data_IF_842666457669
#
_entry.id   IF_842666457669
#
_cell.length_a   1.000
_cell.length_b   1.000
_cell.length_c   1.000
_cell.angle_alpha   90.00
_cell.angle_beta   90.00
_cell.angle_gamma   90.00
#
_symmetry.space_group_name_H-M   'P 1'
#
loop_
_entity.id
_entity.type
_entity.pdbx_description
1 polymer ?
#
# COMPACT_ATOMS: atom_id res chain seq x y z
N UNK A 1 6.68 21.23 5.56
CA UNK A 1 5.88 19.41 5.29
C UNK A 1 5.58 19.50 3.80
N UNK A 2 6.04 18.68 3.32
CA UNK A 2 5.44 18.44 1.81
C UNK A 2 4.17 18.16 1.21
N UNK A 3 3.22 18.76 0.74
CA UNK A 3 2.32 18.22 0.54
C UNK A 3 1.80 17.11 0.22
N UNK A 4 2.63 16.39 -0.35
CA UNK A 4 2.94 14.87 -0.79
C UNK A 4 2.95 14.15 0.95
N UNK A 5 3.15 14.51 1.57
CA UNK A 5 3.22 13.36 3.31
C UNK A 5 1.95 13.83 4.39
N UNK A 6 1.50 12.83 3.96
CA UNK A 6 0.01 12.91 5.34
C UNK A 6 0.67 12.20 7.00
N UNK A 7 0.92 13.18 7.83
CA UNK A 7 1.35 12.48 9.12
C UNK A 7 0.40 12.03 9.48
N UNK A 8 0.28 10.91 10.35
CA UNK A 8 0.01 9.64 11.09
C UNK A 8 -0.81 10.46 12.51
N UNK A 9 -1.96 10.01 13.01
CA UNK A 9 -2.23 10.82 13.90
C UNK A 9 -2.68 9.68 15.01
N UNK A 10 -2.05 8.46 15.09
CA UNK A 10 -1.79 7.43 15.93
C UNK A 10 -1.79 7.79 17.17
N UNK A 11 -1.45 8.97 17.68
CA UNK A 11 -1.06 8.87 19.15
C UNK A 11 -1.80 9.92 19.42
N UNK A 12 -3.24 9.82 18.76
CA UNK A 12 -4.63 10.50 19.06
C UNK A 12 -5.46 10.31 18.15
N UNK A 13 -5.84 8.91 17.79
CA UNK A 13 -6.53 8.28 17.04
C UNK A 13 -8.17 9.05 17.42
N UNK A 14 -9.27 9.12 16.28
CA UNK A 14 -10.78 9.46 16.46
C UNK A 14 -11.07 8.22 17.09
N UNK A 15 -12.18 8.75 17.48
CA UNK A 15 -13.11 7.63 18.09
C UNK A 15 -13.51 6.56 17.82
N UNK A 16 -13.57 6.33 16.40
CA UNK A 16 -14.05 5.05 15.64
C UNK A 16 -12.36 4.36 15.51
N UNK A 17 -11.28 4.70 15.83
CA UNK A 17 -10.05 4.47 15.54
C UNK A 17 -9.14 4.89 14.29
N UNK A 18 -9.70 5.82 13.74
CA UNK A 18 -9.20 6.26 12.54
C UNK A 18 -7.89 7.33 12.76
N UNK A 19 -6.79 6.72 11.70
CA UNK A 19 -5.39 7.22 12.56
C UNK A 19 -5.05 7.98 10.87
N UNK A 20 -5.53 7.58 9.66
CA UNK A 20 -4.97 7.98 8.57
C UNK A 20 -6.29 7.99 7.60
N UNK A 21 -6.16 9.10 6.97
CA UNK A 21 -7.55 9.06 6.03
C UNK A 21 -7.29 9.94 4.65
N UNK A 22 -6.70 9.44 3.25
CA UNK A 22 -6.31 9.68 2.13
C UNK A 22 -7.69 10.02 1.41
N UNK A 23 -8.00 10.26 0.93
CA UNK A 23 -9.34 10.55 -0.03
C UNK A 23 -8.99 11.30 -1.65
N UNK A 24 -9.53 11.06 -2.85
CA UNK A 24 -9.45 11.45 -3.86
C UNK A 24 -9.27 13.21 -4.08
N UNK A 25 -10.32 13.32 -3.33
CA UNK A 25 -10.63 15.03 -2.91
C UNK A 25 -8.93 15.21 -1.95
N UNK A 26 -8.75 15.14 -1.07
CA UNK A 26 -7.66 15.43 -0.44
C UNK A 26 -5.97 15.56 -0.97
N UNK A 27 -5.94 14.38 -1.81
CA UNK A 27 -4.91 13.89 -2.51
C UNK A 27 -4.86 14.89 -3.68
N UNK A 28 -6.25 15.38 -3.99
CA UNK A 28 -5.95 16.13 -5.88
C UNK A 28 -6.00 15.04 -6.72
N UNK A 29 -6.72 14.00 -6.61
CA UNK A 29 -6.89 12.64 -8.25
C UNK A 29 -7.88 12.42 -8.24
N UNK A 30 -7.80 11.78 -8.66
CA UNK A 30 -9.43 10.86 -9.41
C UNK A 30 -9.53 9.58 -8.38
N UNK A 31 -8.79 8.67 -8.41
CA UNK A 31 -8.74 7.25 -7.92
C UNK A 31 -8.66 6.99 -6.82
N UNK A 32 -7.45 6.68 -6.30
CA UNK A 32 -7.02 6.15 -4.90
C UNK A 32 -7.37 6.93 -3.72
N UNK A 33 -7.90 6.10 -2.79
CA UNK A 33 -9.08 6.38 -1.26
C UNK A 33 -7.21 5.14 -0.58
N UNK A 34 -7.36 5.70 0.92
CA UNK A 34 -6.83 4.76 1.69
C UNK A 34 -6.72 4.88 3.00
N UNK A 35 -7.18 4.14 3.85
CA UNK A 35 -7.59 4.99 5.39
C UNK A 35 -6.72 3.80 6.24
N UNK A 36 -6.31 3.78 7.59
CA UNK A 36 -5.90 3.55 8.50
C UNK A 36 -6.76 3.32 9.64
N UNK A 37 -6.87 2.56 10.22
CA UNK A 37 -7.74 2.25 11.99
C UNK A 37 -7.03 1.40 12.49
N UNK A 38 -6.70 1.95 13.76
CA UNK A 38 -6.37 1.19 14.95
C UNK A 38 -7.28 1.32 15.89
N UNK A 39 -8.00 -0.19 15.52
CA UNK A 39 -9.19 -0.90 16.33
C UNK A 39 -8.70 -1.80 17.97
N UNK A 40 -9.10 -1.29 19.35
CA UNK A 40 -8.42 -2.16 20.12
C UNK A 40 -9.72 -3.63 20.39
N UNK A 41 -9.47 -4.22 20.76
CA UNK A 41 -9.75 -5.73 21.13
C UNK A 41 -12.05 -5.78 21.64
N UNK A 42 -12.55 -5.63 21.02
CA UNK A 42 -14.04 -5.75 21.18
C UNK A 42 -14.32 -4.72 20.11
N UNK A 43 -13.69 -3.82 20.00
CA UNK A 43 -14.22 -2.28 19.02
C UNK A 43 -14.72 -2.96 17.52
N UNK A 44 -16.03 -2.27 17.79
CA UNK A 44 -16.91 -2.46 15.94
C UNK A 44 -16.48 -1.23 14.99
N UNK A 45 -16.46 -1.38 14.00
CA UNK A 45 -16.19 -0.37 12.78
C UNK A 45 -17.08 -0.70 11.90
N UNK A 46 -18.25 0.29 11.64
CA UNK A 46 -19.10 -0.12 10.75
C UNK A 46 -18.83 0.86 9.39
N UNK A 47 -19.03 0.35 7.95
CA UNK A 47 -18.10 1.18 7.03
C UNK A 47 -18.94 0.67 5.76
N UNK A 48 -19.42 1.59 4.68
CA UNK A 48 -20.16 1.43 3.77
C UNK A 48 -19.18 1.93 2.32
N UNK A 49 -19.35 0.73 1.49
CA UNK A 49 -18.12 0.84 0.46
C UNK A 49 -18.75 1.99 -0.68
N UNK A 50 -19.90 2.49 -0.41
CA UNK A 50 -20.62 3.19 -1.33
C UNK A 50 -19.99 3.58 -2.41
N UNK A 51 -19.77 4.12 -3.51
CA UNK A 51 -19.83 3.70 -4.61
C UNK A 51 -18.06 3.29 -5.26
N UNK A 52 -17.41 2.60 -4.35
CA UNK A 52 -16.13 2.03 -4.14
C UNK A 52 -16.02 0.66 -4.11
N UNK A 53 -15.32 0.11 -4.82
CA UNK A 53 -14.88 -1.48 -4.41
C UNK A 53 -13.55 -0.72 -3.17
N UNK A 54 -12.93 -1.66 -2.22
CA UNK A 54 -12.55 -1.91 -1.28
C UNK A 54 -11.81 -3.11 -0.66
N UNK A 55 -10.26 -3.12 -0.65
CA UNK A 55 -9.59 -3.99 0.12
C UNK A 55 -9.37 -3.90 1.83
N UNK A 56 -9.33 -4.78 2.18
CA UNK A 56 -9.57 -4.39 3.44
C UNK A 56 -8.36 -5.28 3.90
N UNK A 57 -7.13 -4.81 3.90
CA UNK A 57 -5.94 -5.67 4.92
C UNK A 57 -5.70 -5.56 6.04
N UNK A 58 -5.47 -6.72 6.95
CA UNK A 58 -5.25 -6.99 8.06
C UNK A 58 -4.19 -6.74 8.05
N UNK A 59 -3.39 -5.39 8.76
CA UNK A 59 -1.63 -5.07 8.86
C UNK A 59 -1.05 -6.00 9.82
N UNK A 60 -2.01 -5.56 10.67
CA UNK A 60 -1.61 -6.81 12.12
C UNK A 60 -2.87 -7.22 13.30
N UNK A 61 -3.29 -7.89 13.64
CA UNK A 61 -4.01 -8.60 14.77
C UNK A 61 -5.15 -9.49 13.83
N UNK A 62 -6.33 -9.31 14.70
CA UNK A 62 -7.09 -10.44 13.91
C UNK A 62 -8.64 -10.01 14.03
N UNK A 63 -9.37 -10.32 13.68
CA UNK A 63 -11.07 -9.13 13.03
C UNK A 63 -11.88 -10.56 12.55
N UNK A 64 -13.31 -10.17 12.54
CA UNK A 64 -14.44 -10.38 12.12
C UNK A 64 -14.71 -9.92 11.38
N UNK A 65 -15.21 -9.91 10.06
CA UNK A 65 -15.41 -9.42 8.98
C UNK A 65 -16.32 -9.80 8.64
N UNK A 66 -17.88 -8.99 8.70
CA UNK A 66 -19.29 -9.51 7.40
C UNK A 66 -19.89 -8.59 7.04
N UNK A 67 -20.32 -9.24 6.00
CA UNK A 67 -21.14 -8.13 4.83
C UNK A 67 -22.71 -9.00 5.32
N UNK A 68 -23.69 -7.93 4.39
CA UNK A 68 -25.27 -8.86 4.35
C UNK A 68 -25.26 -10.04 4.58
N UNK A 69 -24.33 -11.04 3.37
CA UNK A 69 -24.24 -12.35 3.00
C UNK A 69 -23.48 -13.17 3.29
N UNK A 70 -22.05 -12.85 3.52
CA UNK A 70 -20.92 -13.20 3.96
C UNK A 70 -20.36 -12.91 5.32
N UNK A 71 -19.68 -13.85 6.00
CA UNK A 71 -19.20 -13.33 7.31
C UNK A 71 -17.72 -14.14 7.66
N UNK A 72 -16.47 -13.88 7.38
CA UNK A 72 -15.53 -14.54 8.12
C UNK A 72 -14.62 -13.94 9.63
N UNK A 73 -14.40 -15.07 10.21
CA UNK A 73 -13.95 -15.17 11.63
C UNK A 73 -12.76 -15.22 11.65
N UNK A 74 -12.64 -14.51 12.93
CA UNK A 74 -11.13 -14.47 13.25
C UNK A 74 -10.27 -14.79 12.57
N UNK A 75 -9.89 -13.98 11.12
CA UNK A 75 -9.22 -13.63 10.52
C UNK A 75 -7.99 -13.18 10.78
N UNK A 76 -6.86 -13.21 10.30
CA UNK A 76 -5.79 -12.33 10.62
C UNK A 76 -4.41 -13.26 11.34
N UNK A 77 -3.15 -13.36 11.02
CA UNK A 77 -2.15 -13.97 11.30
C UNK A 77 -0.84 -13.11 11.68
N UNK A 78 -0.96 -12.33 11.72
CA UNK A 78 0.61 -11.67 12.27
C UNK A 78 0.24 -10.51 13.11
N UNK A 79 0.95 -10.25 14.61
CA UNK A 79 0.84 -9.29 15.25
C UNK A 79 1.70 -7.97 15.09
N UNK A 80 2.39 -8.10 13.71
CA UNK A 80 3.12 -6.62 12.96
C UNK A 80 3.54 -7.31 11.74
N UNK A 81 3.04 -6.15 11.11
CA UNK A 81 3.76 -6.84 9.66
C UNK A 81 5.13 -7.48 9.42
N UNK A 82 5.94 -6.71 10.44
CA UNK A 82 7.15 -7.25 10.35
C UNK A 82 7.54 -8.77 10.93
N UNK A 83 6.83 -9.41 10.98
CA UNK A 83 6.85 -10.81 10.81
C UNK A 83 6.97 -11.29 9.46
N UNK A 84 6.57 -10.82 8.65
CA UNK A 84 7.23 -11.16 7.20
C UNK A 84 6.15 -12.14 6.73
N UNK A 85 5.51 -12.50 6.69
CA UNK A 85 4.30 -13.46 6.40
C UNK A 85 3.29 -12.49 5.87
N UNK A 86 2.67 -13.22 4.88
CA UNK A 86 1.50 -12.72 4.11
C UNK A 86 0.32 -12.61 4.91
N UNK A 87 -0.08 -10.86 4.90
CA UNK A 87 -1.98 -10.99 5.42
C UNK A 87 -2.93 -11.52 4.78
N UNK A 88 -3.70 -11.98 5.88
CA UNK A 88 -5.27 -11.90 5.40
C UNK A 88 -6.22 -10.62 4.61
N UNK A 89 -6.69 -10.40 3.62
CA UNK A 89 -7.03 -9.53 3.45
C UNK A 89 -8.61 -9.92 2.90
N UNK A 90 -9.68 -9.15 2.91
CA UNK A 90 -11.36 -8.83 2.19
C UNK A 90 -11.57 -8.51 1.30
N UNK A 91 -11.72 -8.44 -0.27
CA UNK A 91 -12.41 -8.00 -1.16
C UNK A 91 -14.05 -7.69 -0.96
N UNK A 92 -14.29 -6.26 -1.18
CA UNK A 92 -15.58 -6.10 -0.75
C UNK A 92 -16.35 -4.84 -2.47
N UNK A 93 -16.77 -5.14 -2.67
CA UNK A 93 -17.46 -4.56 -4.18
C UNK A 93 -17.91 -2.97 -3.70
N UNK A 94 -18.46 -2.62 -4.31
CA UNK A 94 -19.48 -1.38 -4.36
C UNK A 94 -21.02 -1.14 -3.42
N UNK A 95 -21.42 -0.35 -2.73
CA UNK A 95 -22.96 -0.73 -2.32
C UNK A 95 -22.65 -1.56 -1.32
N UNK A 96 -21.55 -1.68 -0.72
CA UNK A 96 -21.86 -2.75 0.93
C UNK A 96 -22.33 -2.38 1.88
N UNK A 97 -22.56 -2.56 2.90
CA UNK A 97 -22.21 -2.37 4.55
C UNK A 97 -21.53 -3.62 4.80
N UNK A 98 -20.41 -3.43 5.72
CA UNK A 98 -18.95 -3.86 6.33
C UNK A 98 -19.02 -3.47 7.47
N UNK A 99 -19.10 -5.11 8.81
CA UNK A 99 -18.72 -4.19 9.97
C UNK A 99 -17.83 -5.11 10.54
N UNK A 100 -16.78 -4.54 10.80
CA UNK A 100 -15.72 -5.25 11.37
C UNK A 100 -15.28 -4.90 13.03
N UNK A 101 -15.35 -6.60 13.48
CA UNK A 101 -15.34 -6.26 14.65
C UNK A 101 -13.61 -6.54 15.29
N UNK A 102 -12.78 -6.25 15.79
CA UNK A 102 -11.10 -6.43 15.96
C UNK A 102 -12.10 -7.21 17.57
N UNK A 103 -10.91 -8.60 17.49
CA UNK A 103 -10.99 -9.46 18.46
C UNK A 103 -9.54 -9.27 19.11
N UNK A 104 -8.54 -8.74 18.75
CA UNK A 104 -7.82 -8.38 19.17
C UNK A 104 -7.56 -6.56 18.96
N UNK A 105 -6.03 -6.38 19.44
CA UNK A 105 -5.69 -4.84 18.38
C UNK A 105 -5.40 -4.79 17.43
N UNK A 106 -6.04 -4.21 16.62
CA UNK A 106 -6.06 -4.46 14.98
C UNK A 106 -5.78 -3.49 14.29
N UNK A 107 -4.81 -3.54 13.59
CA UNK A 107 -4.42 -2.22 12.74
C UNK A 107 -4.88 -2.77 10.74
N UNK A 108 -6.06 -2.00 10.63
CA UNK A 108 -7.16 -2.38 9.24
C UNK A 108 -6.90 -1.63 8.57
N UNK A 109 -5.88 -1.83 7.27
CA UNK A 109 -6.03 -0.87 6.70
C UNK A 109 -7.21 -0.66 5.27
N UNK A 110 -8.04 0.09 4.84
CA UNK A 110 -8.86 0.11 3.67
C UNK A 110 -8.47 0.93 2.31
N UNK A 111 -8.04 0.19 1.40
CA UNK A 111 -7.51 0.32 0.29
C UNK A 111 -9.15 0.34 -0.96
N UNK A 112 -8.86 1.44 -1.27
CA UNK A 112 -10.41 1.85 -2.11
C UNK A 112 -10.36 2.91 -3.69
N UNK A 113 -10.74 2.12 -4.67
CA UNK A 113 -10.55 2.54 -5.74
C UNK A 113 -12.47 3.09 -6.38
N UNK A 114 -12.80 3.53 -7.12
CA UNK A 114 -13.70 3.84 -8.09
C UNK A 114 -14.26 2.11 -8.64
N UNK A 115 -15.27 1.37 -8.38
CA UNK A 115 -16.00 0.39 -8.58
C UNK A 115 -17.08 0.44 -9.78
N UNK A 116 -16.77 0.90 -11.04
CA UNK A 116 -17.46 1.18 -12.24
C UNK A 116 -18.43 -0.05 -12.75
N UNK A 117 -18.47 -1.36 -12.31
CA UNK A 117 -18.89 -2.41 -12.78
C UNK A 117 -19.46 -3.19 -11.81
N UNK A 118 -18.64 -3.24 -10.31
CA UNK A 118 -19.88 -3.89 -9.02
C UNK A 118 -20.08 -5.30 -9.27
N UNK A 119 -19.51 -5.96 -10.09
CA UNK A 119 -19.83 -7.64 -10.52
C UNK A 119 -19.26 -8.77 -9.57
N UNK A 120 -18.46 -8.49 -9.14
CA UNK A 120 -17.55 -8.99 -8.64
C UNK A 120 -17.96 -9.16 -6.94
N UNK A 121 -17.60 -10.47 -6.45
CA UNK A 121 -18.58 -11.22 -5.31
C UNK A 121 -17.16 -10.64 -3.99
N UNK A 122 -17.95 -10.41 -2.79
CA UNK A 122 -17.25 -10.58 -1.48
C UNK A 122 -16.42 -11.81 -1.46
N UNK A 123 -14.94 -11.71 -1.13
CA UNK A 123 -14.33 -12.08 -0.98
C UNK A 123 -12.89 -12.55 0.32
N UNK A 124 -12.76 -13.49 0.39
CA UNK A 124 -11.34 -13.36 1.56
C UNK A 124 -10.47 -14.18 0.48
N UNK A 125 -9.07 -13.45 0.82
CA UNK A 125 -7.56 -13.03 0.28
C UNK A 125 -6.97 -14.00 1.28
N UNK A 126 -6.43 -15.05 1.11
CA UNK A 126 -5.96 -15.96 2.29
C UNK A 126 -4.36 -16.14 2.30
N UNK A 127 -3.58 -16.29 2.99
CA UNK A 127 -2.24 -15.91 2.64
C UNK A 127 -1.36 -16.59 1.96
N UNK A 128 -1.94 -17.75 1.52
CA UNK A 128 -1.69 -18.60 0.59
C UNK A 128 -2.23 -18.63 -0.61
N UNK A 129 -2.85 -17.37 -0.88
CA UNK A 129 -3.51 -16.83 -2.36
C UNK A 129 -2.50 -15.79 -2.84
N UNK A 130 -1.44 -15.09 -2.05
CA UNK A 130 -1.03 -14.09 -1.93
C UNK A 130 0.60 -14.39 -2.30
N UNK A 131 0.85 -13.81 -3.73
CA UNK A 131 2.42 -14.42 -4.42
C UNK A 131 3.27 -13.23 -3.54
N UNK A 132 4.16 -14.06 -3.38
CA UNK A 132 5.32 -14.08 -2.43
C UNK A 132 6.75 -13.85 -3.63
N UNK A 133 7.35 -12.78 -3.21
CA UNK A 133 8.43 -12.55 -4.64
C UNK A 133 9.90 -11.96 -3.72
N UNK A 134 10.87 -12.33 -4.07
CA UNK A 134 12.49 -11.81 -3.38
C UNK A 134 12.61 -11.11 -4.89
N UNK A 135 12.97 -9.69 -4.50
CA UNK A 135 13.33 -9.02 -5.69
C UNK A 135 14.63 -8.07 -5.45
N UNK A 136 15.26 -8.31 -6.90
CA UNK A 136 16.97 -7.35 -6.33
C UNK A 136 17.66 -8.08 -6.01
N UNK A 137 18.99 -7.26 -5.92
CA UNK A 137 20.87 -8.38 -5.18
C UNK A 137 20.99 -6.35 -4.49
N UNK A 138 22.11 -7.24 -3.08
CA UNK A 138 22.36 -6.33 -2.52
C UNK A 138 21.90 -5.40 -2.03
N UNK A 139 21.79 -4.25 -1.81
CA UNK A 139 21.42 -3.05 -1.06
C UNK A 139 20.15 -2.68 -2.21
N UNK A 140 19.85 -3.59 -3.09
CA UNK A 140 18.36 -3.25 -3.66
C UNK A 140 17.33 -4.60 -3.44
N UNK A 141 17.96 -5.33 -1.95
CA UNK A 141 16.65 -6.86 -2.37
C UNK A 141 15.44 -6.36 -1.03
N UNK A 142 14.67 -7.15 -1.53
CA UNK A 142 12.61 -6.55 -1.09
C UNK A 142 12.39 -7.97 -1.01
N UNK A 143 11.12 -7.94 -0.12
CA UNK A 143 10.49 -9.31 0.21
C UNK A 143 9.21 -8.69 -0.32
N UNK A 144 8.30 -9.04 -0.94
CA UNK A 144 7.15 -8.39 -1.87
C UNK A 144 6.08 -9.69 -1.65
N UNK A 145 4.91 -8.98 -1.08
CA UNK A 145 3.86 -9.44 -0.56
C UNK A 145 2.41 -9.11 -2.04
N UNK A 146 2.26 -9.76 -2.72
CA UNK A 146 1.05 -8.87 -4.14
C UNK A 146 -0.17 -9.33 -3.33
N UNK A 147 -0.59 -8.76 -2.73
CA UNK A 147 -2.22 -8.80 -1.87
C UNK A 147 -3.35 -9.01 -2.89
N UNK A 148 -3.11 -7.73 -3.64
CA UNK A 148 -3.92 -7.72 -5.05
C UNK A 148 -3.44 -7.60 -6.19
N UNK A 149 -2.75 -8.27 -7.29
CA UNK A 149 -1.95 -8.08 -8.37
C UNK A 149 -3.50 -7.64 -9.36
N UNK A 150 -2.43 -7.40 -10.84
CA UNK A 150 -3.77 -7.47 -11.91
C UNK A 150 -3.87 -8.35 -12.18
N UNK A 151 -3.06 -9.74 -12.08
CA UNK A 151 -3.55 -11.17 -12.69
C UNK A 151 -4.68 -11.77 -11.76
N UNK A 152 -5.40 -11.06 -10.12
CA UNK A 152 -6.65 -11.37 -9.33
C UNK A 152 -7.61 -10.42 -9.73
N UNK A 153 -8.63 -10.69 -9.76
CA UNK A 153 -10.05 -9.61 -10.20
C UNK A 153 -10.39 -9.03 -9.39
N UNK A 154 -10.51 -7.80 -9.86
CA UNK A 154 -10.84 -6.33 -9.22
C UNK A 154 -11.41 -5.50 -10.32
N UNK A 155 -12.41 -4.09 -9.65
CA UNK A 155 -12.70 -3.79 -10.72
C UNK A 155 -10.94 -2.61 -11.22
N UNK A 156 -10.31 -1.83 -10.47
CA UNK A 156 -9.45 -0.90 -10.62
C UNK A 156 -8.16 -1.12 -9.72
N UNK A 157 -8.40 -1.34 -7.85
CA UNK A 157 -7.50 -1.64 -7.06
C UNK A 157 -6.49 -2.83 -7.25
N UNK A 158 -5.15 -2.16 -7.22
CA UNK A 158 -3.90 -3.29 -7.07
C UNK A 158 -3.18 -2.76 -5.69
N UNK A 159 -2.98 -3.66 -5.17
CA UNK A 159 -2.42 -3.81 -4.28
C UNK A 159 -1.16 -4.74 -3.13
N UNK A 160 -0.53 -4.20 -2.75
CA UNK A 160 0.90 -4.65 -2.81
C UNK A 160 1.70 -4.32 -1.50
N UNK A 161 2.24 -5.06 -0.62
CA UNK A 161 2.97 -4.78 0.51
C UNK A 161 4.46 -4.98 0.25
N UNK A 162 5.54 -4.27 0.21
CA UNK A 162 7.05 -4.39 0.65
C UNK A 162 7.75 -4.48 1.99
N UNK A 163 8.60 -5.07 2.40
CA UNK A 163 9.21 -5.51 3.13
C UNK A 163 11.00 -4.75 2.43
N UNK A 164 11.42 -3.58 3.14
CA UNK A 164 13.01 -3.21 2.71
C UNK A 164 13.75 -3.61 3.96
N UNK A 165 14.59 -4.11 4.09
CA UNK A 165 15.91 -4.13 4.98
C UNK A 165 16.50 -2.71 5.02
N UNK A 166 16.91 -2.31 6.21
CA UNK A 166 17.67 -1.42 6.56
C UNK A 166 18.92 -1.05 5.71
N UNK A 167 19.08 0.44 5.43
CA UNK A 167 20.57 0.26 4.35
C UNK A 167 20.00 0.01 2.93
N UNK A 168 19.15 -0.66 2.57
CA UNK A 168 18.30 -1.45 1.24
C UNK A 168 17.59 0.21 0.62
N UNK A 169 17.55 0.20 -0.63
CA UNK A 169 16.66 1.09 -1.56
C UNK A 169 15.91 0.41 -2.03
N UNK A 170 14.19 0.85 -1.97
CA UNK A 170 13.36 0.31 -2.80
C UNK A 170 12.13 1.04 -3.43
N UNK A 171 11.46 0.53 -4.62
CA UNK A 171 10.89 1.26 -5.27
C UNK A 171 11.89 1.56 -6.44
N UNK A 172 13.25 0.80 -6.42
CA UNK A 172 14.42 1.48 -7.42
C UNK A 172 14.98 -0.14 -7.75
N UNK A 173 15.21 0.23 -9.48
CA UNK A 173 15.36 1.25 -9.74
C UNK A 173 14.52 2.85 -10.06
N UNK A 174 14.27 3.89 -10.15
CA UNK A 174 13.67 4.27 -10.08
C UNK A 174 12.18 4.32 -11.64
N UNK A 175 10.76 4.28 -10.99
CA UNK A 175 10.03 3.73 -12.23
C UNK A 175 9.21 4.96 -12.13
N UNK A 176 8.04 4.78 -12.93
CA UNK A 176 6.99 5.84 -12.89
C UNK A 176 5.49 5.34 -13.37
N UNK A 177 4.65 5.79 -13.30
CA UNK A 177 2.94 4.97 -14.20
C UNK A 177 2.24 6.36 -13.86
N UNK A 178 2.45 7.44 -14.69
CA UNK A 178 2.10 8.88 -14.30
C UNK A 178 1.37 9.25 -16.15
N UNK A 179 1.24 8.39 -17.05
CA UNK A 179 0.84 8.64 -18.25
C UNK A 179 -0.36 8.50 -18.17
N UNK A 180 -1.03 8.95 -18.69
CA UNK A 180 -2.70 8.99 -19.69
C UNK A 180 -3.15 8.23 -20.40
N UNK A 181 -2.61 8.77 -21.37
CA UNK A 181 -1.86 8.19 -22.94
C UNK A 181 -0.92 7.69 -23.33
N UNK A 182 -0.23 6.92 -22.50
CA UNK A 182 0.66 5.85 -23.47
C UNK A 182 0.68 4.29 -23.60
N UNK A 183 0.96 4.09 -24.33
CA UNK A 183 1.12 2.08 -24.97
C UNK A 183 1.44 1.89 -24.38
N UNK A 184 3.01 2.58 -23.74
CA UNK A 184 3.79 1.39 -22.71
C UNK A 184 3.49 1.91 -21.39
N UNK A 185 3.41 2.56 -21.10
CA UNK A 185 2.84 2.74 -19.46
C UNK A 185 1.58 3.32 -19.34
N UNK A 186 0.91 3.27 -17.90
CA UNK A 186 -0.39 3.07 -17.40
C UNK A 186 -0.38 4.53 -16.63
N UNK A 187 -1.11 5.06 -16.49
CA UNK A 187 -1.46 6.07 -15.49
C UNK A 187 -2.10 5.50 -13.98
N UNK A 188 -1.06 5.38 -12.90
CA UNK A 188 -1.72 4.87 -11.67
C UNK A 188 -1.54 5.37 -10.58
N UNK A 189 -2.37 6.17 -9.74
CA UNK A 189 -2.20 7.16 -8.24
C UNK A 189 -1.50 5.81 -7.60
N UNK A 190 -0.33 6.29 -6.99
CA UNK A 190 -0.19 5.54 -5.57
C UNK A 190 -0.13 5.84 -4.13
N UNK A 191 -0.19 5.37 -3.23
CA UNK A 191 -0.23 5.37 -1.70
C UNK A 191 1.00 4.98 -1.62
N UNK A 192 1.91 5.45 -0.24
CA UNK A 192 2.40 4.17 0.62
C UNK A 192 2.26 4.63 1.94
N UNK A 193 2.03 3.68 2.22
CA UNK A 193 2.07 4.15 4.12
C UNK A 193 3.28 2.87 4.73
N UNK A 194 3.31 3.70 5.51
CA UNK A 194 4.84 3.20 5.89
C UNK A 194 4.89 2.64 7.73
N UNK A 195 5.74 2.17 7.68
CA UNK A 195 5.84 1.32 9.40
C UNK A 195 7.39 0.82 9.30
N UNK A 196 8.14 0.84 10.29
CA UNK A 196 9.14 0.77 11.20
C UNK A 196 9.54 -0.26 11.85
N UNK A 197 10.51 -1.03 12.12
CA UNK A 197 11.12 -1.49 13.25
C UNK A 197 12.37 -1.02 13.43
N UNK A 198 12.73 -0.69 14.33
CA UNK A 198 12.13 0.26 15.40
C UNK A 198 10.98 0.98 15.11
N UNK A 199 9.69 1.26 15.95
CA UNK A 199 8.96 2.41 15.17
C UNK A 199 9.25 3.91 15.22
N UNK A 200 10.61 4.43 16.28
CA UNK A 200 10.51 5.58 16.12
C UNK A 200 11.64 5.74 14.89
N UNK A 201 11.84 4.85 14.14
CA UNK A 201 12.51 5.09 12.25
C UNK A 201 11.82 6.01 11.46
N UNK A 202 12.99 6.04 10.52
CA UNK A 202 12.51 6.89 9.50
C UNK A 202 13.01 6.15 7.96
N UNK A 203 12.46 6.37 7.20
CA UNK A 203 13.10 6.74 5.65
C UNK A 203 13.07 8.21 4.99
N UNK A 204 14.05 8.02 3.75
CA UNK A 204 14.05 9.11 3.00
C UNK A 204 13.06 8.58 1.51
N UNK A 205 12.13 9.30 1.23
CA UNK A 205 11.36 8.86 0.20
C UNK A 205 11.12 10.33 -0.85
N UNK A 206 11.72 10.21 -2.29
CA UNK A 206 11.35 11.34 -3.06
C UNK A 206 10.98 10.99 -4.07
N UNK A 207 9.88 11.97 -4.53
CA UNK A 207 9.07 12.08 -5.77
C UNK A 207 9.32 13.11 -6.64
N UNK A 208 9.84 13.00 -7.63
CA UNK A 208 10.49 13.77 -8.51
C UNK A 208 10.00 13.23 -10.40
N UNK A 209 10.16 14.56 -11.01
CA UNK A 209 10.01 13.94 -12.62
C UNK A 209 11.09 14.69 -13.24
N UNK A 210 11.06 13.88 -14.59
CA UNK A 210 12.41 14.08 -15.46
C UNK A 210 12.97 15.20 -15.27
N UNK A 211 11.66 16.27 -15.54
CA UNK A 211 12.22 18.28 -15.71
C UNK A 211 12.55 18.33 -14.28
N UNK A 212 12.26 17.95 -13.14
CA UNK A 212 12.08 18.52 -11.96
C UNK A 212 10.98 19.68 -11.37
N UNK A 213 10.34 19.64 -12.24
CA UNK A 213 9.00 20.62 -12.01
C UNK A 213 8.03 19.78 -11.00
N UNK A 214 8.58 18.50 -10.31
CA UNK A 214 8.11 18.22 -9.08
C UNK A 214 9.15 17.50 -8.58
N UNK A 215 10.05 17.73 -7.37
CA UNK A 215 11.05 17.58 -6.98
C UNK A 215 11.48 17.46 -4.99
N UNK A 216 10.44 16.45 -4.30
CA UNK A 216 9.99 16.60 -3.09
C UNK A 216 10.63 15.27 -2.07
N UNK A 217 11.39 15.50 -1.64
CA UNK A 217 12.01 14.92 -0.47
C UNK A 217 11.98 14.68 0.55
N UNK A 218 11.14 13.51 1.63
CA UNK A 218 10.51 13.80 2.88
C UNK A 218 11.15 12.82 3.78
N UNK A 219 11.25 13.27 5.00
CA UNK A 219 11.48 11.74 6.08
C UNK A 219 10.44 11.52 6.60
N UNK A 220 9.96 10.26 6.45
CA UNK A 220 8.88 9.25 6.64
C UNK A 220 8.94 8.29 7.86
N UNK A 221 8.34 8.97 8.49
CA UNK A 221 7.69 8.23 10.50
C UNK A 221 6.45 7.17 9.99
N UNK A 222 7.12 6.08 11.15
CA UNK A 222 5.83 5.42 11.41
C UNK A 222 4.68 5.75 11.40
N UNK A 223 3.39 5.02 10.46
CA UNK A 223 2.09 5.25 10.07
C UNK A 223 2.18 6.35 9.32
N UNK A 224 3.30 6.88 8.78
CA UNK A 224 3.22 8.05 7.67
C UNK A 224 2.43 7.82 6.59
N UNK A 225 1.73 8.54 5.61
CA UNK A 225 1.11 8.30 4.44
C UNK A 225 2.19 9.09 3.30
N UNK A 226 3.00 8.46 2.42
CA UNK A 226 3.32 9.35 0.86
C UNK A 226 1.79 9.38 -0.37
N UNK A 227 2.10 10.30 -0.65
CA UNK A 227 1.03 10.39 -2.03
C UNK A 227 1.78 10.70 -2.92
N UNK A 228 2.01 9.60 -4.56
CA UNK A 228 2.54 9.97 -5.75
C UNK A 228 2.25 10.14 -6.51
N UNK A 229 1.05 11.49 -7.19
CA UNK A 229 0.33 11.74 -8.03
C UNK A 229 0.91 11.57 -9.48
N UNK A 230 2.63 11.48 -9.60
CA UNK A 230 3.28 11.14 -10.72
C UNK A 230 4.76 11.33 -10.23
N UNK A 231 5.55 11.20 -11.82
CA UNK A 231 7.14 10.87 -11.24
C UNK A 231 7.82 9.57 -10.90
N UNK A 232 9.05 9.70 -10.80
CA UNK A 232 9.80 8.65 -9.66
C UNK A 232 9.64 8.74 -8.38
N UNK A 233 9.37 7.48 -7.51
CA UNK A 233 9.37 7.53 -6.18
C UNK A 233 10.20 6.30 -4.92
N UNK A 234 11.21 6.67 -5.70
CA UNK A 234 12.36 5.93 -4.39
C UNK A 234 12.03 5.71 -3.27
N UNK A 235 12.48 5.21 -2.18
CA UNK A 235 12.59 4.74 -1.08
C UNK A 235 13.80 4.68 -0.37
N UNK A 236 14.48 5.34 0.28
CA UNK A 236 15.82 5.15 1.16
C UNK A 236 15.70 4.86 2.68
N UNK A 237 16.17 3.47 2.85
CA UNK A 237 15.94 3.10 4.67
C UNK A 237 17.46 3.90 5.28
N UNK A 238 17.59 3.92 6.60
CA UNK A 238 18.09 4.65 7.69
C UNK A 238 18.77 3.09 8.29
N UNK A 239 19.86 3.13 8.23
CA UNK A 239 20.66 2.12 9.03
C UNK A 239 19.76 2.31 10.83
N UNK A 240 19.77 0.49 10.98
CA UNK A 240 19.04 0.59 12.51
C UNK A 240 17.50 0.18 12.21
N UNK A 241 16.79 0.53 11.24
CA UNK A 241 15.60 1.08 11.07
C UNK A 241 14.91 0.45 9.58
N UNK A 242 14.41 -0.90 9.75
CA UNK A 242 13.51 -2.10 8.90
C UNK A 242 12.65 -0.96 8.47
N UNK A 243 12.22 -1.11 7.07
CA UNK A 243 10.87 -0.40 6.46
C UNK A 243 9.84 -1.26 6.08
N UNK A 244 8.89 -1.37 6.17
CA UNK A 244 7.49 -1.87 5.51
C UNK A 244 6.69 -0.63 5.00
N UNK A 245 6.23 -1.07 3.87
CA UNK A 245 5.21 -0.19 3.65
C UNK A 245 4.25 -1.11 2.31
N UNK A 246 2.44 -0.33 2.50
CA UNK A 246 1.47 -1.03 1.94
C UNK A 246 1.32 0.28 0.94
N UNK A 247 1.39 -0.57 -0.48
CA UNK A 247 0.52 0.44 -1.64
C UNK A 247 -0.74 -0.02 -2.00
N UNK A 248 -1.24 1.21 -2.14
CA UNK A 248 -2.03 0.76 -3.28
C UNK A 248 -2.40 1.91 -4.15
N UNK A 249 -2.76 1.04 -5.40
CA UNK A 249 -2.58 1.90 -6.54
C UNK A 249 -4.28 1.18 -7.56
N UNK A 250 -4.58 2.83 -8.20
CA UNK A 250 -5.49 2.93 -9.12
C UNK A 250 -5.55 3.94 -10.25
N UNK A 251 -5.98 3.40 -11.35
CA UNK A 251 -6.24 4.37 -12.66
C UNK A 251 -7.13 3.49 -13.53
N UNK A 252 -7.74 4.63 -14.72
CA UNK A 252 -8.58 4.20 -15.72
C UNK A 252 -8.19 2.90 -16.31
N UNK A 253 -6.92 2.45 -16.56
CA UNK A 253 -6.61 0.96 -16.81
C UNK A 253 -6.09 0.10 -15.41
N UNK A 254 -6.27 -0.96 -15.48
CA UNK A 254 -5.80 -1.78 -14.22
C UNK A 254 -4.65 -2.44 -14.86
N UNK A 255 -3.67 -2.11 -15.31
CA UNK A 255 -2.41 -2.91 -15.52
C UNK A 255 -1.17 -2.00 -15.15
N UNK A 256 -0.25 -2.85 -14.34
CA UNK A 256 0.86 -2.32 -13.59
C UNK A 256 2.09 -2.14 -15.04
N UNK A 257 1.88 -0.62 -15.64
CA UNK A 257 3.04 -0.81 -16.37
C UNK A 257 3.39 0.42 -16.30
N UNK A 258 4.78 0.52 -16.31
CA UNK A 258 5.53 1.59 -15.63
C UNK A 258 7.16 1.58 -16.46
N UNK A 259 7.73 2.90 -16.50
CA UNK A 259 8.84 3.20 -17.08
C UNK A 259 9.65 3.48 -15.99
N UNK A 260 10.78 2.89 -16.53
CA UNK A 260 12.28 3.37 -15.41
C UNK A 260 13.01 4.46 -16.22
N UNK A 261 13.77 4.66 -15.09
CA UNK A 261 14.13 6.56 -15.37
C UNK A 261 15.47 5.88 -16.07
N UNK A 262 15.81 6.27 -17.17
CA UNK A 262 16.83 5.88 -18.04
C UNK A 262 18.04 5.88 -17.46
N UNK A 263 18.60 6.65 -16.47
CA UNK A 263 20.34 7.01 -16.28
C UNK A 263 20.07 5.66 -15.01
N UNK A 264 19.27 5.20 -14.48
CA UNK A 264 19.34 4.28 -13.37
C UNK A 264 19.26 2.72 -13.71
N UNK A 265 18.48 2.24 -15.10
CA UNK A 265 18.24 1.05 -15.80
C UNK A 265 19.44 0.29 -15.40
N UNK A 266 20.55 0.51 -15.97
CA UNK A 266 21.73 -0.68 -16.14
C UNK A 266 21.61 -1.49 -14.47
N UNK A 267 21.23 -0.99 -13.03
CA UNK A 267 21.04 -2.10 -11.85
C UNK A 267 19.98 -2.52 -12.41
N UNK A 268 19.04 -3.04 -13.07
CA UNK A 268 18.52 -4.47 -13.46
C UNK A 268 19.22 -5.22 -14.00
N UNK A 269 20.22 -4.52 -14.35
CA UNK A 269 21.26 -5.92 -15.42
C UNK A 269 21.87 -6.61 -14.19
N UNK A 270 22.69 -7.61 -14.63
CA UNK A 270 23.67 -8.99 -14.41
C UNK A 270 25.30 -7.98 -13.87
N UNK A 271 25.05 -6.91 -14.26
CA UNK A 271 26.19 -5.86 -14.13
C UNK A 271 26.59 -5.41 -12.48
N UNK A 272 24.92 -4.77 -12.38
CA UNK A 272 24.93 -4.81 -10.79
C UNK A 272 24.80 -6.18 -9.63
N UNK A 273 24.08 -6.67 -10.71
CA UNK A 273 24.27 -8.09 -9.39
C UNK A 273 25.56 -8.84 -8.80
N UNK A 274 26.57 -8.69 -10.17
CA UNK A 274 27.90 -9.50 -9.87
C UNK A 274 28.45 -8.56 -9.21
N UNK A 275 27.67 -7.16 -8.39
CA UNK A 275 28.69 -6.04 -7.54
C UNK A 275 28.68 -7.22 -5.91
N UNK A 276 27.71 -8.27 -5.92
CA UNK A 276 27.30 -9.01 -4.75
C UNK A 276 27.51 -10.18 -4.61
N UNK A 277 28.18 -10.68 -5.59
CA UNK A 277 28.45 -12.03 -5.29
C UNK A 277 30.45 -12.42 -5.02
#
# INVERSE_FOLDING_TARGET
MSYLLSKSNKSHPKANGEVQKITPQSANWEYVGFEMYHLQAGQELKFNTEGTEVCFVLVAGKANISTADQTFEHIGNRATPFERIPPYSVYVPHDHDVNIKADTYLELAVCRAPSPQGTLPVRLITPEEVGVEKRGYGNNKRLVHNILPETESADALLVVEVFTDEGCTSSFPSHKHDQKNSENETYLEETYYHRFEPAQGFCLQRVYTDDRSLDECMAVYDGDVVQVPKGYHPVATIAGYNNYYLNVMAGPVRKWRFTWEKDHQWINTQEYADKFK
#
